data_IF_298513867938
#
_entry.id   IF_298513867938
#
_cell.length_a   1.000
_cell.length_b   1.000
_cell.length_c   1.000
_cell.angle_alpha   90.00
_cell.angle_beta   90.00
_cell.angle_gamma   90.00
#
_symmetry.space_group_name_H-M   'P 1'
#
loop_
_entity.id
_entity.type
_entity.pdbx_description
1 polymer ?
#
# COMPACT_ATOMS: atom_id res chain seq x y z
N UNK A 1 -22.68 8.29 -73.58
CA UNK A 1 -23.34 9.90 -72.71
C UNK A 1 -22.15 9.47 -71.89
N UNK A 2 -21.47 11.11 -71.37
CA UNK A 2 -20.85 10.82 -70.59
C UNK A 2 -21.01 10.26 -68.56
N UNK A 3 -20.50 9.75 -67.73
CA UNK A 3 -20.26 9.04 -67.03
C UNK A 3 -20.08 9.84 -65.70
N UNK A 4 -20.80 10.53 -64.83
CA UNK A 4 -21.10 11.36 -63.90
C UNK A 4 -20.88 10.04 -62.57
N UNK A 5 -19.48 10.72 -62.04
CA UNK A 5 -19.59 9.83 -60.49
C UNK A 5 -19.69 10.69 -59.15
N UNK A 6 -20.32 10.61 -58.00
CA UNK A 6 -20.15 11.30 -56.78
C UNK A 6 -19.31 10.36 -55.85
N UNK A 7 -18.67 10.53 -55.16
CA UNK A 7 -18.17 10.64 -54.12
C UNK A 7 -17.89 10.76 -52.62
N UNK A 8 -18.25 10.47 -51.51
CA UNK A 8 -19.12 10.75 -50.01
C UNK A 8 -17.73 9.92 -49.12
N UNK A 9 -16.84 10.79 -48.46
CA UNK A 9 -16.26 10.25 -47.58
C UNK A 9 -16.87 10.25 -46.07
N UNK A 10 -16.68 9.11 -45.26
CA UNK A 10 -17.17 9.29 -44.20
C UNK A 10 -16.37 8.74 -43.62
N UNK A 11 -16.05 9.82 -42.07
CA UNK A 11 -14.97 9.89 -40.91
C UNK A 11 -16.04 9.75 -39.41
N UNK A 12 -15.49 9.03 -38.74
CA UNK A 12 -15.52 9.14 -37.33
C UNK A 12 -14.44 10.37 -36.53
N UNK A 13 -15.06 11.19 -35.74
CA UNK A 13 -14.17 12.11 -34.60
C UNK A 13 -13.04 10.88 -33.94
N UNK A 14 -12.75 11.92 -33.19
CA UNK A 14 -12.18 11.81 -32.43
C UNK A 14 -13.12 11.39 -30.69
N UNK A 15 -12.53 10.50 -29.80
CA UNK A 15 -13.00 10.48 -28.45
C UNK A 15 -12.00 10.33 -27.75
N UNK A 16 -11.89 11.23 -26.60
CA UNK A 16 -11.16 11.19 -25.37
C UNK A 16 -12.16 10.33 -24.44
N UNK A 17 -11.28 9.31 -24.00
CA UNK A 17 -12.11 9.32 -22.87
C UNK A 17 -11.32 8.04 -21.82
N UNK A 18 -11.74 8.16 -20.57
CA UNK A 18 -11.12 7.51 -19.68
C UNK A 18 -11.79 5.97 -18.84
N UNK A 19 -11.10 5.07 -18.37
CA UNK A 19 -11.61 4.14 -17.70
C UNK A 19 -12.78 4.22 -16.15
N UNK A 20 -12.15 5.25 -15.72
CA UNK A 20 -12.76 5.51 -14.66
C UNK A 20 -14.29 6.47 -14.99
N UNK A 21 -14.63 6.91 -16.22
CA UNK A 21 -15.73 7.33 -16.25
C UNK A 21 -16.83 6.47 -16.68
N UNK A 22 -16.89 4.61 -16.14
CA UNK A 22 -17.40 3.53 -16.33
C UNK A 22 -17.27 2.85 -15.26
N UNK A 23 -15.57 2.88 -15.06
CA UNK A 23 -15.10 1.81 -13.92
C UNK A 23 -14.67 2.32 -12.59
N UNK A 24 -14.80 2.09 -11.10
CA UNK A 24 -14.63 2.67 -10.16
C UNK A 24 -14.00 1.68 -9.89
N UNK A 25 -12.94 3.12 -9.94
CA UNK A 25 -11.25 2.08 -9.32
C UNK A 25 -10.74 2.75 -7.45
N UNK A 26 -10.90 2.00 -6.45
CA UNK A 26 -10.93 2.55 -5.36
C UNK A 26 -9.62 1.92 -4.64
N UNK A 27 -8.81 3.00 -4.03
CA UNK A 27 -8.04 2.42 -2.98
C UNK A 27 -8.14 2.44 -1.70
N UNK A 28 -7.72 1.37 -0.97
CA UNK A 28 -8.02 1.18 0.57
C UNK A 28 -6.43 0.98 0.75
N UNK A 29 -6.13 1.28 2.01
CA UNK A 29 -4.96 1.56 3.15
C UNK A 29 -5.23 1.02 4.67
N UNK A 30 -4.92 0.24 4.80
CA UNK A 30 -4.95 -0.24 6.24
C UNK A 30 -4.13 -0.21 7.41
N UNK A 31 -4.78 0.24 8.40
CA UNK A 31 -3.77 0.53 9.72
C UNK A 31 -2.74 1.91 9.80
N UNK A 32 -3.00 2.94 8.67
CA UNK A 32 -3.16 4.10 8.76
C UNK A 32 -4.21 5.31 7.91
N UNK A 33 -3.97 6.17 7.62
CA UNK A 33 -4.75 7.10 7.30
C UNK A 33 -4.10 7.20 5.79
N UNK A 34 -5.13 6.74 4.80
CA UNK A 34 -4.76 7.10 3.37
C UNK A 34 -4.74 9.10 3.07
N UNK A 35 -3.44 9.15 2.15
CA UNK A 35 -3.41 10.22 1.81
C UNK A 35 -3.27 10.25 0.21
N UNK A 36 -3.71 11.36 -0.47
CA UNK A 36 -3.96 12.03 -1.82
C UNK A 36 -2.70 11.13 -2.27
N UNK A 37 -2.46 11.13 -3.64
CA UNK A 37 -1.41 10.88 -4.59
C UNK A 37 -0.36 9.92 -3.61
N UNK A 38 -0.48 8.99 -3.02
CA UNK A 38 0.07 8.45 -2.20
C UNK A 38 0.17 6.75 -2.77
N UNK A 39 -0.37 6.45 -3.87
CA UNK A 39 -0.50 5.50 -4.70
C UNK A 39 -0.38 5.55 -5.70
N UNK A 40 0.03 5.26 -7.35
CA UNK A 40 0.01 5.15 -8.15
C UNK A 40 -0.15 4.02 -9.10
N UNK A 41 -1.48 4.04 -10.10
CA UNK A 41 -1.65 3.36 -10.79
C UNK A 41 -1.38 3.42 -12.08
N UNK A 42 -1.68 1.97 -13.07
CA UNK A 42 -1.31 1.88 -14.53
C UNK A 42 -2.50 1.42 -14.78
N UNK A 43 -2.65 2.09 -16.41
CA UNK A 43 -3.33 0.93 -17.10
C UNK A 43 -2.45 0.57 -18.42
N UNK A 44 -2.52 -0.70 -18.43
CA UNK A 44 -1.53 -1.37 -19.56
C UNK A 44 -2.30 -2.15 -20.40
N UNK A 45 -2.29 -1.95 -21.58
CA UNK A 45 -2.21 -2.78 -23.63
C UNK A 45 -1.18 -3.29 -23.99
N UNK A 46 -1.28 -4.65 -24.07
CA UNK A 46 -0.25 -5.16 -24.92
C UNK A 46 1.41 -4.91 -24.00
N UNK A 47 1.74 -5.12 -22.81
CA UNK A 47 2.65 -4.51 -22.18
C UNK A 47 3.38 -3.07 -22.12
N UNK A 48 2.30 -2.32 -22.35
CA UNK A 48 2.69 -0.50 -22.73
C UNK A 48 1.92 0.14 -21.72
N UNK A 49 2.15 0.72 -20.79
CA UNK A 49 1.42 1.47 -20.24
C UNK A 49 0.77 2.86 -20.95
N UNK A 50 -0.40 2.55 -21.24
CA UNK A 50 -1.58 3.63 -21.73
C UNK A 50 -1.90 4.33 -21.03
N UNK A 51 -2.09 4.62 -19.70
CA UNK A 51 -2.76 6.20 -19.09
C UNK A 51 -2.44 5.77 -17.64
N UNK A 52 -2.29 6.88 -16.71
CA UNK A 52 -2.14 6.29 -15.38
C UNK A 52 -2.80 7.21 -14.59
N UNK A 53 -3.18 6.90 -12.90
CA UNK A 53 -3.80 7.06 -12.23
C UNK A 53 -2.65 7.22 -10.83
N UNK A 54 -3.44 8.41 -10.25
CA UNK A 54 -3.32 8.09 -8.06
C UNK A 54 -4.77 8.55 -7.40
N UNK A 55 -4.83 7.90 -6.21
CA UNK A 55 -5.89 8.34 -5.31
C UNK A 55 -5.90 9.12 -4.60
N UNK A 56 -6.73 9.89 -4.43
CA UNK A 56 -7.19 11.04 -3.86
C UNK A 56 -7.36 10.42 -2.41
N UNK A 57 -7.39 11.55 -1.32
CA UNK A 57 -7.75 11.22 0.40
C UNK A 57 -8.43 10.13 0.10
N UNK A 58 -9.35 9.83 -0.37
CA UNK A 58 -10.93 9.30 -0.32
C UNK A 58 -11.26 7.50 -0.91
N UNK A 59 -9.75 7.63 -1.28
CA UNK A 59 -9.01 6.50 -2.15
C UNK A 59 -9.86 6.41 -3.92
N UNK A 60 -10.34 7.15 -4.29
CA UNK A 60 -10.63 7.22 -5.32
C UNK A 60 -9.69 7.44 -6.61
N UNK A 61 -9.60 6.56 -7.53
CA UNK A 61 -7.96 6.51 -8.13
C UNK A 61 -9.09 6.89 -9.65
N UNK A 62 -8.54 8.32 -10.03
CA UNK A 62 -9.16 8.44 -11.36
C UNK A 62 -7.52 8.44 -12.92
N UNK A 63 -7.70 7.59 -13.86
CA UNK A 63 -7.04 7.10 -14.99
C UNK A 63 -7.19 8.97 -16.22
N UNK A 64 -6.09 9.12 -16.40
CA UNK A 64 -6.21 9.93 -17.65
C UNK A 64 -6.25 9.64 -19.22
N UNK A 65 -7.10 10.36 -19.83
CA UNK A 65 -7.93 9.79 -20.68
C UNK A 65 -7.11 9.06 -21.85
N UNK A 66 -7.48 8.55 -22.89
CA UNK A 66 -7.00 7.71 -23.77
C UNK A 66 -8.35 8.10 -24.99
N UNK A 67 -7.28 8.35 -26.05
CA UNK A 67 -8.06 9.01 -26.90
C UNK A 67 -8.21 8.10 -28.29
N UNK A 68 -9.29 7.27 -28.53
CA UNK A 68 -10.02 6.89 -29.48
C UNK A 68 -10.06 7.59 -30.83
N UNK A 69 -9.62 7.32 -32.27
CA UNK A 69 -9.60 7.30 -33.67
C UNK A 69 -10.69 6.60 -34.62
N UNK A 70 -10.97 5.11 -33.83
CA UNK A 70 -11.76 4.55 -34.76
C UNK A 70 -12.55 3.26 -33.50
N UNK A 71 -13.26 2.62 -34.43
CA UNK A 71 -13.76 1.27 -33.55
C UNK A 71 -12.94 0.62 -33.77
N UNK A 72 -12.89 -0.48 -32.66
CA UNK A 72 -12.34 -1.60 -32.04
C UNK A 72 -12.22 -2.23 -30.57
N UNK A 73 -11.39 -3.02 -30.04
CA UNK A 73 -11.48 -3.65 -28.84
C UNK A 73 -10.40 -3.73 -28.58
N UNK A 74 -10.54 -3.28 -26.96
CA UNK A 74 -9.45 -2.87 -26.20
C UNK A 74 -9.64 -3.82 -25.11
N UNK A 75 -8.43 -4.56 -24.37
CA UNK A 75 -7.87 -5.47 -23.07
C UNK A 75 -7.39 -4.30 -22.16
N UNK A 76 -7.74 -3.71 -21.16
CA UNK A 76 -6.54 -2.97 -20.37
C UNK A 76 -6.64 -4.09 -19.18
N UNK A 77 -5.01 -3.91 -18.79
CA UNK A 77 -4.61 -4.35 -17.47
C UNK A 77 -4.69 -3.67 -16.20
N UNK A 78 -5.57 -2.99 -15.07
CA UNK A 78 -5.04 -2.24 -14.19
C UNK A 78 -4.55 -2.84 -12.97
N UNK A 79 -3.25 -2.21 -12.42
CA UNK A 79 -2.66 -2.49 -11.79
C UNK A 79 -1.95 -1.51 -10.54
N UNK A 80 -1.59 -1.88 -9.58
CA UNK A 80 -0.76 -0.52 -8.55
C UNK A 80 0.37 -0.77 -9.07
N UNK A 81 0.93 0.34 -9.07
CA UNK A 81 2.73 0.46 -8.99
C UNK A 81 3.19 0.47 -7.64
N UNK A 82 3.73 -0.77 -7.86
CA UNK A 82 4.59 -1.28 -6.18
C UNK A 82 5.54 -0.50 -6.35
N UNK A 83 5.17 0.11 -4.91
CA UNK A 83 6.81 1.12 -4.32
C UNK A 83 7.59 0.49 -3.18
N UNK A 84 8.08 1.40 -2.36
CA UNK A 84 9.29 1.06 -1.61
C UNK A 84 8.96 1.50 -0.48
N UNK A 85 7.53 2.13 -0.06
CA UNK A 85 7.36 2.83 1.43
C UNK A 85 7.51 1.76 2.27
N UNK A 86 8.27 1.78 3.44
CA UNK A 86 8.60 1.38 4.77
C UNK A 86 7.45 0.86 5.53
N UNK A 87 7.07 -0.18 5.64
CA UNK A 87 5.81 -0.68 6.19
C UNK A 87 4.69 -0.99 5.72
N UNK A 88 4.57 -0.85 4.07
CA UNK A 88 3.87 -1.27 3.77
C UNK A 88 3.70 -2.14 2.73
N UNK A 89 2.84 -3.40 2.88
CA UNK A 89 2.71 -4.29 2.07
C UNK A 89 1.67 -3.70 1.03
N UNK A 90 2.19 -4.04 -0.27
CA UNK A 90 1.44 -3.47 -1.93
C UNK A 90 0.12 -4.54 -2.07
N UNK A 91 -0.73 -4.33 -2.52
CA UNK A 91 -1.51 -4.87 -3.01
C UNK A 91 -1.07 -5.63 -4.74
N UNK A 92 -0.71 -7.04 -5.11
CA UNK A 92 -0.38 -7.32 -5.61
C UNK A 92 -1.10 -8.22 -7.19
N UNK A 93 -2.51 -7.80 -6.80
CA UNK A 93 -3.97 -8.53 -7.59
C UNK A 93 -3.76 -7.18 -8.75
N UNK A 94 -4.42 -7.31 -10.32
CA UNK A 94 -4.36 -6.76 -10.80
C UNK A 94 -5.80 -7.29 -11.80
N UNK A 95 -6.13 -6.65 -12.37
CA UNK A 95 -7.93 -6.44 -13.02
C UNK A 95 -7.88 -6.17 -14.74
N UNK A 96 -8.77 -6.90 -15.53
CA UNK A 96 -8.90 -6.85 -17.20
C UNK A 96 -10.20 -5.88 -16.65
N UNK A 97 -9.78 -5.32 -17.45
CA UNK A 97 -10.96 -3.87 -18.24
C UNK A 97 -11.00 -4.07 -19.68
N UNK A 98 -12.19 -4.98 -20.28
CA UNK A 98 -12.55 -4.87 -21.53
C UNK A 98 -13.84 -3.39 -22.29
N UNK A 99 -12.94 -2.61 -22.97
CA UNK A 99 -13.44 -1.65 -23.40
C UNK A 99 -14.05 -2.16 -25.21
N UNK A 100 -14.75 -1.37 -25.03
CA UNK A 100 -15.50 -1.91 -26.48
C UNK A 100 -15.82 -0.70 -27.22
N UNK A 101 -15.13 0.09 -28.14
CA UNK A 101 -15.24 1.24 -28.97
C UNK A 101 -15.93 0.99 -29.92
N UNK A 102 -17.56 1.89 -30.58
CA UNK A 102 -18.23 1.60 -31.43
C UNK A 102 -18.51 2.84 -32.31
N UNK A 103 -18.92 2.90 -33.77
CA UNK A 103 -19.57 3.68 -34.77
C UNK A 103 -20.65 3.76 -34.22
N UNK A 104 -21.05 5.03 -33.62
CA UNK A 104 -22.44 5.31 -33.67
C UNK A 104 -23.45 5.75 -34.87
N UNK A 105 -22.72 5.29 -35.82
CA UNK A 105 -23.04 5.93 -37.80
C UNK A 105 -23.23 7.05 -37.75
N UNK A 106 -22.85 8.25 -36.97
CA UNK A 106 -23.66 9.74 -36.73
C UNK A 106 -22.36 10.60 -37.10
N UNK A 107 -21.13 10.08 -37.20
CA UNK A 107 -19.67 10.51 -37.32
C UNK A 107 -18.96 10.42 -35.51
N UNK A 108 -19.72 9.79 -34.91
CA UNK A 108 -19.30 10.00 -33.23
C UNK A 108 -18.75 8.49 -32.65
N UNK A 109 -18.23 8.25 -32.23
CA UNK A 109 -17.57 6.83 -31.65
C UNK A 109 -18.01 6.72 -29.86
N UNK A 110 -18.89 5.75 -29.70
CA UNK A 110 -19.63 5.04 -28.50
C UNK A 110 -18.32 4.34 -27.71
N UNK A 111 -18.54 4.21 -26.70
CA UNK A 111 -17.62 3.39 -25.47
C UNK A 111 -18.86 2.65 -24.54
N UNK A 112 -17.99 1.20 -23.93
CA UNK A 112 -18.18 0.48 -23.02
C UNK A 112 -17.69 -0.06 -22.27
N UNK A 113 -17.37 0.05 -21.17
CA UNK A 113 -16.20 -0.61 -20.53
C UNK A 113 -16.96 -1.88 -19.32
N UNK A 114 -16.46 -2.99 -19.38
CA UNK A 114 -16.95 -4.42 -18.57
C UNK A 114 -15.39 -4.14 -17.44
N UNK A 115 -15.43 -4.28 -15.83
CA UNK A 115 -14.18 -4.67 -15.10
C UNK A 115 -14.88 -6.45 -15.13
N UNK A 116 -13.52 -7.16 -14.99
CA UNK A 116 -13.36 -8.57 -14.87
C UNK A 116 -12.25 -8.21 -14.22
N UNK A 117 -12.61 -8.86 -12.87
CA UNK A 117 -11.46 -9.18 -12.14
C UNK A 117 -10.18 -10.68 -12.57
N UNK A 118 -9.17 -10.51 -11.47
CA UNK A 118 -8.06 -10.99 -11.82
C UNK A 118 -7.75 -12.42 -11.79
N UNK A 119 -7.32 -12.79 -12.41
CA UNK A 119 -6.65 -14.55 -11.78
C UNK A 119 -6.42 -14.93 -10.47
N UNK A 120 -7.64 -15.51 -10.26
CA UNK A 120 -7.86 -15.98 -8.68
C UNK A 120 -7.58 -17.69 -8.83
N UNK A 121 -6.70 -18.12 -8.87
CA UNK A 121 -6.42 -19.76 -9.22
C UNK A 121 -6.71 -20.15 -10.50
N UNK A 122 -6.37 -19.48 -11.50
CA UNK A 122 -6.69 -19.61 -13.30
C UNK A 122 -8.11 -19.48 -13.52
N UNK A 123 -8.78 -18.57 -12.37
CA UNK A 123 -10.55 -18.14 -12.99
C UNK A 123 -10.23 -16.94 -13.11
N UNK A 124 -11.38 -16.62 -13.95
CA UNK A 124 -11.61 -15.03 -14.46
C UNK A 124 -12.74 -14.29 -13.18
N UNK A 125 -12.67 -14.50 -12.21
CA UNK A 125 -13.97 -13.57 -11.10
C UNK A 125 -14.52 -12.16 -11.07
N UNK A 126 -15.67 -12.32 -11.74
CA UNK A 126 -16.18 -10.96 -12.04
C UNK A 126 -16.05 -9.86 -10.90
N UNK A 127 -15.86 -8.79 -11.08
CA UNK A 127 -16.06 -7.46 -10.43
C UNK A 127 -17.46 -7.06 -10.27
N UNK A 128 -17.95 -6.69 -9.16
CA UNK A 128 -19.10 -6.51 -8.50
C UNK A 128 -19.38 -4.98 -8.95
N UNK A 129 -20.56 -4.57 -9.66
CA UNK A 129 -20.37 -3.37 -9.62
C UNK A 129 -19.83 -2.30 -10.71
N UNK A 130 -18.74 -3.12 -11.35
CA UNK A 130 -17.84 -2.24 -12.06
C UNK A 130 -16.59 -1.56 -11.22
N UNK A 131 -16.69 -2.09 -9.95
CA UNK A 131 -15.71 -1.70 -9.09
C UNK A 131 -14.21 -2.64 -8.92
N UNK A 132 -12.96 -2.32 -9.01
CA UNK A 132 -12.32 -2.76 -8.53
C UNK A 132 -11.29 -2.00 -7.34
N UNK A 133 -11.12 -2.89 -6.38
CA UNK A 133 -10.13 -2.37 -5.25
C UNK A 133 -8.90 -2.79 -5.09
N UNK A 134 -8.01 -2.24 -4.60
CA UNK A 134 -6.56 -1.92 -4.11
C UNK A 134 -6.55 -1.82 -2.69
N UNK A 135 -6.11 -3.25 -1.98
CA UNK A 135 -6.00 -2.98 -0.84
C UNK A 135 -4.36 -3.07 0.29
N UNK A 136 -3.87 -1.97 0.21
CA UNK A 136 -2.79 -1.91 1.03
C UNK A 136 -2.49 -2.26 2.50
N UNK A 137 -1.79 -2.61 2.93
CA UNK A 137 -1.64 -2.61 4.52
C UNK A 137 -0.13 -1.81 5.25
N UNK A 138 -0.73 -0.92 6.25
CA UNK A 138 1.04 -0.37 6.60
C UNK A 138 0.67 -1.18 8.30
N UNK A 139 1.81 -1.37 8.52
CA UNK A 139 2.43 -2.03 9.72
C UNK A 139 3.60 -1.55 9.97
N UNK A 140 3.94 -0.02 11.11
CA UNK A 140 4.79 0.20 11.98
C UNK A 140 5.98 -1.06 11.76
N UNK A 141 7.34 -0.10 11.41
CA UNK A 141 8.60 -1.21 11.95
C UNK A 141 8.65 -0.91 13.43
N UNK A 142 8.97 -2.30 13.85
CA UNK A 142 9.63 -2.37 15.05
C UNK A 142 10.27 -1.41 15.47
N UNK A 143 10.60 -0.92 16.67
CA UNK A 143 11.87 -0.26 16.94
C UNK A 143 12.30 -0.81 18.36
N UNK A 144 13.99 -0.89 18.34
CA UNK A 144 14.67 -1.06 19.45
C UNK A 144 15.19 -0.17 20.40
N UNK A 145 14.91 0.20 21.59
CA UNK A 145 15.48 0.62 22.61
C UNK A 145 16.27 -0.04 23.57
N UNK A 146 17.61 0.65 23.88
CA UNK A 146 17.93 0.20 25.26
C UNK A 146 17.52 1.50 26.25
N UNK A 147 17.24 0.61 27.60
CA UNK A 147 17.07 1.36 29.08
C UNK A 147 18.09 1.32 29.94
N UNK A 148 19.00 2.45 30.33
CA UNK A 148 20.37 2.25 31.16
C UNK A 148 19.73 2.94 32.51
N UNK A 149 20.30 2.15 33.68
CA UNK A 149 20.55 2.69 35.04
C UNK A 149 21.79 2.84 35.51
N UNK A 150 21.92 3.26 36.66
CA UNK A 150 23.23 3.12 37.72
C UNK A 150 23.30 2.55 38.39
N UNK A 151 24.36 1.80 39.23
CA UNK A 151 24.15 1.46 40.61
C UNK A 151 25.25 1.97 40.97
N UNK A 152 25.18 2.44 42.39
CA UNK A 152 25.96 2.90 43.10
C UNK A 152 26.14 1.94 44.27
N UNK A 153 27.76 1.49 44.74
CA UNK A 153 27.84 1.03 45.78
C UNK A 153 29.09 1.66 46.65
N UNK A 154 28.03 1.97 48.21
CA UNK A 154 29.33 2.86 48.75
C UNK A 154 30.18 1.73 50.31
N UNK A 155 31.48 1.94 50.26
CA UNK A 155 32.38 1.15 51.34
C UNK A 155 33.16 0.29 50.73
N UNK A 156 32.82 -0.13 49.38
CA UNK A 156 33.30 -1.50 48.42
C UNK A 156 33.57 -0.74 47.60
N UNK A 157 34.49 -1.42 46.17
CA UNK A 157 34.57 -1.26 44.95
C UNK A 157 33.70 -2.36 44.26
N UNK A 158 32.93 -1.95 43.12
CA UNK A 158 31.95 -2.49 42.48
C UNK A 158 32.66 -3.50 41.61
N UNK A 159 32.01 -4.75 41.69
CA UNK A 159 32.64 -5.11 41.02
C UNK A 159 31.48 -5.71 39.71
N UNK A 160 32.15 -6.29 38.17
CA UNK A 160 31.44 -6.49 36.91
C UNK A 160 30.20 -7.62 37.32
N UNK A 161 28.97 -7.75 37.37
CA UNK A 161 28.06 -8.30 37.39
C UNK A 161 27.62 -9.01 38.62
N UNK A 162 28.55 -7.88 39.96
CA UNK A 162 28.02 -8.11 40.80
C UNK A 162 26.37 -8.55 41.48
N UNK A 163 25.57 -7.40 40.60
CA UNK A 163 23.86 -6.79 41.11
C UNK A 163 23.63 -7.09 40.07
N UNK A 164 22.13 -8.02 39.91
CA UNK A 164 21.10 -8.13 39.10
C UNK A 164 19.63 -7.07 38.86
N UNK A 165 19.11 -6.57 37.91
CA UNK A 165 18.41 -5.74 37.84
C UNK A 165 17.40 -6.43 37.10
N UNK A 166 15.85 -6.37 37.45
CA UNK A 166 14.73 -6.65 36.65
C UNK A 166 14.14 -5.25 35.93
N UNK A 167 13.85 -5.57 34.55
CA UNK A 167 13.23 -4.16 34.22
C UNK A 167 11.82 -5.11 34.36
N UNK A 168 10.46 -4.71 34.60
CA UNK A 168 9.17 -5.03 35.03
C UNK A 168 8.44 -4.37 34.25
N UNK A 169 7.08 -4.43 33.87
CA UNK A 169 5.68 -3.63 32.84
C UNK A 169 4.89 -3.19 33.83
N UNK A 170 4.20 -2.80 33.87
CA UNK A 170 2.97 -2.19 34.93
C UNK A 170 2.37 -3.63 35.73
N UNK A 171 2.20 -4.92 35.12
CA UNK A 171 1.38 -5.95 35.74
C UNK A 171 2.57 -6.52 36.48
N UNK A 172 3.91 -5.94 36.68
CA UNK A 172 4.94 -6.57 37.45
C UNK A 172 5.36 -8.01 36.73
N UNK A 173 5.24 -7.96 35.71
CA UNK A 173 6.43 -8.81 34.47
C UNK A 173 7.36 -8.69 34.08
N UNK A 174 8.46 -9.74 34.51
CA UNK A 174 9.54 -9.49 33.97
C UNK A 174 9.92 -9.67 33.01
N UNK A 175 10.51 -8.54 31.92
CA UNK A 175 10.46 -7.98 30.19
C UNK A 175 11.89 -8.63 30.06
N UNK A 176 12.93 -8.11 31.19
CA UNK A 176 14.44 -8.06 30.45
C UNK A 176 15.13 -8.27 32.31
N UNK A 177 16.27 -8.77 32.08
CA UNK A 177 17.05 -8.80 33.11
C UNK A 177 18.60 -8.36 32.53
N UNK A 178 19.32 -7.62 33.33
CA UNK A 178 20.85 -6.85 33.49
C UNK A 178 21.65 -7.26 34.41
N UNK A 179 22.88 -7.09 34.40
CA UNK A 179 24.01 -6.75 35.83
C UNK A 179 24.52 -5.54 35.18
N UNK A 180 25.10 -4.79 36.51
CA UNK A 180 25.73 -3.75 36.40
C UNK A 180 27.39 -4.17 35.36
N UNK A 181 27.86 -3.17 35.08
CA UNK A 181 29.34 -3.34 34.83
C UNK A 181 29.92 -2.33 35.88
N UNK A 182 31.76 -2.68 35.72
CA UNK A 182 31.99 -2.07 37.08
C UNK A 182 32.36 -0.59 37.48
N UNK A 183 31.56 0.73 36.31
CA UNK A 183 31.43 1.34 36.19
C UNK A 183 29.92 1.85 36.97
N UNK A 184 29.26 1.16 37.44
CA UNK A 184 28.00 0.69 38.02
C UNK A 184 26.74 0.74 36.93
N UNK A 185 27.34 0.79 36.06
CA UNK A 185 26.04 0.75 34.13
C UNK A 185 25.28 -0.45 34.69
N UNK A 186 24.20 -0.35 34.02
CA UNK A 186 22.95 -1.27 33.66
C UNK A 186 22.50 -1.08 32.15
N UNK A 187 22.48 -2.01 31.21
CA UNK A 187 21.72 -1.68 30.07
C UNK A 187 20.98 -3.35 30.25
N UNK A 188 19.66 -2.73 29.74
CA UNK A 188 18.70 -3.22 29.12
C UNK A 188 18.25 -3.18 27.88
N UNK A 189 18.95 -3.97 27.56
CA UNK A 189 19.56 -3.66 25.38
C UNK A 189 18.31 -4.79 25.04
N UNK A 190 18.29 -4.07 23.41
CA UNK A 190 17.51 -4.68 22.17
C UNK A 190 15.69 -4.88 22.54
N UNK A 191 15.40 -3.91 23.55
CA UNK A 191 13.97 -4.00 23.97
C UNK A 191 13.23 -3.89 22.33
N UNK A 192 12.18 -4.63 22.48
CA UNK A 192 11.21 -4.02 20.64
C UNK A 192 9.98 -3.99 20.88
N UNK A 193 9.67 -3.17 20.25
CA UNK A 193 8.11 -2.38 20.76
C UNK A 193 7.82 -2.43 19.10
N UNK A 194 6.58 -3.40 19.18
CA UNK A 194 6.29 -3.77 17.69
C UNK A 194 5.13 -2.64 17.40
N UNK A 195 4.39 -1.76 18.61
CA UNK A 195 3.08 -1.47 18.35
C UNK A 195 2.87 -0.12 18.81
N UNK A 196 2.49 1.04 17.96
CA UNK A 196 2.45 2.61 18.45
C UNK A 196 2.33 2.60 20.51
N UNK A 197 2.56 3.18 21.51
CA UNK A 197 2.12 3.47 22.55
C UNK A 197 2.96 4.16 23.76
N UNK A 198 2.34 4.03 25.00
CA UNK A 198 3.41 4.12 26.23
C UNK A 198 3.56 3.34 26.48
N UNK A 199 4.90 3.26 26.84
CA UNK A 199 5.12 1.53 27.90
C UNK A 199 5.64 2.68 29.30
N UNK A 200 5.04 2.10 30.16
CA UNK A 200 5.97 2.12 31.57
C UNK A 200 6.19 0.88 31.87
N UNK A 201 8.09 1.05 32.73
CA UNK A 201 8.84 0.17 32.80
C UNK A 201 8.93 0.83 34.76
N UNK A 202 8.85 -0.84 35.59
CA UNK A 202 9.91 -0.42 36.70
C UNK A 202 11.25 -1.15 36.82
N UNK A 203 12.55 -0.79 36.97
CA UNK A 203 13.86 -1.11 37.44
C UNK A 203 13.40 -1.23 38.83
N UNK A 204 13.87 -2.87 39.28
CA UNK A 204 14.56 -3.20 40.36
C UNK A 204 15.29 -4.07 40.76
N UNK A 205 15.72 -3.84 41.90
CA UNK A 205 17.28 -4.75 42.06
C UNK A 205 16.63 -6.01 42.75
N UNK A 206 17.22 -7.10 42.10
CA UNK A 206 16.98 -8.08 42.82
C UNK A 206 17.96 -8.35 43.77
N UNK A 207 17.07 -8.65 45.00
CA UNK A 207 17.61 -8.82 46.31
C UNK A 207 17.89 -10.44 46.89
N UNK A 208 19.14 -11.11 46.25
CA UNK A 208 19.59 -12.43 46.77
C UNK A 208 19.50 -12.17 48.26
N UNK A 209 19.18 -13.34 49.07
CA UNK A 209 19.18 -13.00 50.05
C UNK A 209 20.64 -14.13 50.48
N UNK A 210 21.68 -13.58 51.10
CA UNK A 210 22.40 -14.39 51.32
C UNK A 210 22.55 -14.69 52.76
#
# INVERSE_FOLDING_TARGET
GPLFSFTNTYRVGELPSSITDQVKVNKTLEGRTLKEGEFNFELVEDGNVVATGSNDADGNVVFSSITYTQPGSHVYTVREVKGSETGVTYDDHSYLVYTQITDNGDGTLGVTHQAISSEENDELVPAEGNTVTFNNIYKAEPATVTIEAVKKLTGKELKDGEFTFQLKDVNGKVIAEAKNDVSGKIKFENLKFEDEGTYEYTVSEVNDKQ
#
